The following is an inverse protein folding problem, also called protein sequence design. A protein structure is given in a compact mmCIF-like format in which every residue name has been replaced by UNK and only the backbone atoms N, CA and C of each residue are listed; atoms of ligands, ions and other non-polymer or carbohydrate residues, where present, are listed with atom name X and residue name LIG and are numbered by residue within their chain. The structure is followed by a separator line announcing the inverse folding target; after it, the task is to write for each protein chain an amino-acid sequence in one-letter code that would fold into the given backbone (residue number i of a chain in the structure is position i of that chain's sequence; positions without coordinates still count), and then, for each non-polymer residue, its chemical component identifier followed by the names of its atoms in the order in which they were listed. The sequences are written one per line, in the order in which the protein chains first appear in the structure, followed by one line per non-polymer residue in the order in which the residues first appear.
data_IF_291549310782
#
_entry.id   IF_291549310782
#
_cell.length_a   1.000
_cell.length_b   1.000
_cell.length_c   1.000
_cell.angle_alpha   90.00
_cell.angle_beta   90.00
_cell.angle_gamma   90.00
#
_symmetry.space_group_name_H-M   'P 1'
#
loop_
_entity.id
_entity.type
_entity.pdbx_description
1 polymer ?
#
# COMPACT_ATOMS: atom_id res chain seq x y z
N UNK A 1 -17.13 -15.00 3.04
CA UNK A 1 -16.08 -13.94 2.91
C UNK A 1 -14.84 -14.45 3.39
N UNK A 2 -13.77 -14.30 2.46
CA UNK A 2 -12.24 -14.98 2.94
C UNK A 2 -12.06 -14.25 4.03
N UNK A 3 -11.96 -14.88 5.26
CA UNK A 3 -11.65 -14.21 6.38
C UNK A 3 -10.37 -14.71 7.20
N UNK A 4 -9.56 -14.88 5.73
CA UNK A 4 -7.98 -15.08 6.10
C UNK A 4 -7.13 -14.72 4.95
N UNK A 5 -6.13 -13.83 4.50
CA UNK A 5 -5.03 -13.52 4.00
C UNK A 5 -3.74 -14.22 3.99
N UNK A 6 -3.39 -15.18 4.59
CA UNK A 6 -2.45 -15.69 4.97
C UNK A 6 -1.63 -16.18 3.59
N UNK A 7 -2.36 -16.33 2.85
CA UNK A 7 -1.75 -17.01 1.16
C UNK A 7 -1.80 -16.10 0.07
N UNK A 8 -1.49 -14.71 0.84
CA UNK A 8 -1.56 -13.79 -0.02
C UNK A 8 0.16 -13.91 -0.04
N UNK A 9 0.63 -13.36 -1.41
CA UNK A 9 1.99 -13.37 -1.93
C UNK A 9 2.13 -12.36 -2.95
N UNK A 10 2.15 -11.16 -2.64
CA UNK A 10 1.79 -10.06 -3.23
C UNK A 10 3.41 -9.12 -3.88
N UNK A 11 2.89 -8.15 -4.67
CA UNK A 11 3.39 -7.21 -4.92
C UNK A 11 2.82 -5.82 -5.03
N UNK A 12 3.71 -5.01 -4.19
CA UNK A 12 3.28 -3.28 -4.49
C UNK A 12 3.45 -2.97 -5.79
N UNK A 13 3.15 -2.42 -6.58
CA UNK A 13 3.16 -2.10 -8.00
C UNK A 13 2.84 -0.65 -8.49
N UNK A 14 3.42 0.05 -9.13
CA UNK A 14 3.45 1.22 -10.21
C UNK A 14 4.03 1.31 -11.33
N UNK A 15 3.39 1.96 -12.10
CA UNK A 15 3.81 1.64 -13.37
C UNK A 15 5.38 2.37 -13.68
N UNK A 16 6.21 2.09 -14.71
CA UNK A 16 7.01 2.69 -15.02
C UNK A 16 7.88 3.53 -15.71
N UNK A 17 6.34 4.01 -16.32
CA UNK A 17 6.64 5.66 -17.15
C UNK A 17 5.80 6.44 -16.50
N UNK A 18 5.17 7.02 -15.21
CA UNK A 18 4.73 7.53 -14.63
C UNK A 18 5.67 8.27 -13.29
N UNK A 19 6.48 9.34 -12.87
CA UNK A 19 6.98 9.97 -12.07
C UNK A 19 6.19 10.18 -10.96
N UNK A 20 4.87 10.58 -11.08
CA UNK A 20 3.88 10.89 -10.16
C UNK A 20 2.76 10.14 -10.28
N UNK A 21 1.44 9.75 -9.40
CA UNK A 21 0.41 9.07 -9.20
C UNK A 21 -0.01 9.56 -10.26
N UNK A 22 -0.34 11.13 -10.68
CA UNK A 22 -1.37 11.42 -11.55
C UNK A 22 -0.98 10.84 -13.03
N UNK A 23 0.78 11.17 -13.41
CA UNK A 23 1.03 10.28 -14.08
C UNK A 23 1.09 8.94 -14.63
N UNK A 24 1.06 8.45 -13.44
CA UNK A 24 0.81 6.64 -13.88
C UNK A 24 -0.55 6.56 -14.44
N UNK A 25 -1.65 7.30 -13.85
CA UNK A 25 -3.13 7.62 -14.72
C UNK A 25 -3.01 8.15 -15.93
N UNK A 26 -2.48 8.94 -15.94
CA UNK A 26 -2.84 9.88 -17.39
C UNK A 26 -1.60 9.32 -18.48
N UNK A 27 -0.74 8.46 -18.45
CA UNK A 27 0.12 7.80 -19.30
C UNK A 27 -0.02 6.37 -18.96
N UNK A 28 -1.61 5.81 -18.51
CA UNK A 28 -1.38 4.46 -18.28
C UNK A 28 -1.09 4.10 -20.24
N UNK A 29 -0.69 3.09 -19.97
CA UNK A 29 -0.42 2.01 -21.58
C UNK A 29 -0.59 0.29 -21.16
N UNK A 30 -1.57 0.07 -21.29
CA UNK A 30 -1.91 -1.39 -21.20
C UNK A 30 -0.90 -2.51 -21.53
N UNK A 31 -0.30 -2.47 -22.58
CA UNK A 31 0.78 -3.30 -23.45
C UNK A 31 2.14 -2.79 -22.34
N UNK A 32 2.54 -2.18 -22.11
CA UNK A 32 3.44 -1.96 -20.76
C UNK A 32 3.45 -2.54 -19.71
N UNK A 33 1.86 -2.19 -18.87
CA UNK A 33 1.13 -2.56 -17.94
C UNK A 33 1.20 -4.04 -17.98
N UNK A 34 0.71 -4.90 -18.86
CA UNK A 34 0.82 -6.24 -19.04
C UNK A 34 2.24 -7.01 -19.41
N UNK A 35 3.30 -6.34 -20.21
CA UNK A 35 4.74 -6.69 -19.89
C UNK A 35 4.77 -6.69 -18.79
N UNK A 36 5.06 -5.99 -17.85
CA UNK A 36 5.65 -5.60 -16.64
C UNK A 36 4.97 -6.76 -15.27
N UNK A 37 3.69 -7.05 -15.70
CA UNK A 37 3.14 -8.39 -14.69
C UNK A 37 3.56 -9.45 -15.47
N UNK A 38 3.66 -9.96 -17.05
CA UNK A 38 4.12 -11.06 -17.14
C UNK A 38 5.27 -11.37 -16.73
N UNK A 39 6.36 -10.17 -16.43
CA UNK A 39 7.86 -10.53 -16.32
C UNK A 39 7.64 -10.36 -14.28
N UNK A 40 6.91 -10.10 -14.45
CA UNK A 40 6.58 -10.17 -12.56
C UNK A 40 6.20 -11.84 -12.65
N UNK A 41 5.21 -12.22 -13.34
CA UNK A 41 4.93 -13.81 -13.37
C UNK A 41 6.16 -14.50 -13.66
N UNK A 42 7.35 -14.57 -14.71
CA UNK A 42 8.29 -15.14 -14.64
C UNK A 42 9.27 -15.27 -13.85
N UNK A 43 9.46 -13.98 -13.22
CA UNK A 43 10.44 -14.24 -12.10
C UNK A 43 9.70 -14.78 -10.71
N UNK A 44 8.56 -14.30 -10.26
CA UNK A 44 7.85 -15.08 -9.17
C UNK A 44 6.09 -15.85 -9.79
N UNK A 45 6.77 -16.89 -10.20
CA UNK A 45 5.29 -18.13 -9.78
C UNK A 45 4.51 -18.13 -8.85
N UNK A 46 4.67 -18.09 -8.09
CA UNK A 46 3.95 -18.17 -6.73
C UNK A 46 3.26 -16.61 -6.34
N UNK A 47 3.42 -15.36 -7.22
CA UNK A 47 2.41 -14.43 -7.01
C UNK A 47 0.96 -14.34 -6.95
N UNK A 48 0.68 -13.79 -6.78
CA UNK A 48 -0.89 -14.28 -6.70
C UNK A 48 -1.95 -12.81 -5.94
N UNK A 49 -1.36 -11.95 -6.05
CA UNK A 49 -2.17 -10.20 -5.76
C UNK A 49 -1.31 -9.32 -5.68
N UNK A 50 -1.99 -8.07 -6.47
CA UNK A 50 -1.20 -6.94 -6.76
C UNK A 50 -2.18 -5.66 -5.74
N UNK A 51 -1.03 -5.00 -5.04
CA UNK A 51 -1.42 -3.99 -5.02
C UNK A 51 -1.51 -2.74 -5.45
N UNK A 52 -2.38 -1.68 -5.84
CA UNK A 52 -2.44 -0.44 -6.56
C UNK A 52 -3.15 0.64 -5.58
N UNK A 53 -1.58 1.98 -6.32
CA UNK A 53 -2.66 3.30 -5.56
C UNK A 53 -3.47 3.59 -7.18
N UNK A 54 -4.40 3.86 -6.67
CA UNK A 54 -5.49 5.15 -7.25
C UNK A 54 -5.28 6.35 -7.43
N UNK A 55 -5.80 7.20 -8.22
CA UNK A 55 -5.42 8.81 -7.52
C UNK A 55 -6.76 9.29 -8.29
N UNK A 56 -7.24 10.08 -6.78
CA UNK A 56 -8.26 11.28 -7.26
C UNK A 56 -8.46 12.47 -7.78
N UNK A 57 -7.23 12.84 -8.00
CA UNK A 57 -6.67 14.13 -8.85
C UNK A 57 -6.97 13.46 -10.53
N UNK A 58 -6.43 11.73 -10.98
CA UNK A 58 -6.67 11.41 -12.31
C UNK A 58 -8.39 11.62 -12.62
N UNK A 59 -8.81 10.66 -11.67
CA UNK A 59 -9.99 10.55 -11.89
C UNK A 59 -10.84 11.73 -11.69
N UNK A 60 -10.75 12.90 -11.07
CA UNK A 60 -11.67 14.05 -10.85
C UNK A 60 -10.69 14.76 -12.38
N UNK A 61 -10.01 14.70 -13.03
CA UNK A 61 -9.76 15.49 -14.05
C UNK A 61 -10.74 14.38 -15.65
N UNK A 62 -11.04 13.55 -15.33
CA UNK A 62 -11.18 12.71 -16.16
C UNK A 62 -11.99 11.13 -16.16
N UNK A 63 -12.81 11.62 -15.28
CA UNK A 63 -14.01 10.21 -14.55
C UNK A 63 -13.61 8.80 -15.35
N UNK A 64 -14.35 9.08 -16.55
CA UNK A 64 -15.01 7.98 -17.03
C UNK A 64 -13.67 7.17 -18.26
N UNK A 65 -12.46 7.84 -18.23
CA UNK A 65 -11.19 7.41 -18.64
C UNK A 65 -10.29 6.91 -17.40
N UNK A 66 -10.42 7.53 -15.97
CA UNK A 66 -10.39 6.77 -15.24
C UNK A 66 -10.51 4.93 -15.07
N UNK A 67 -11.69 5.29 -14.87
CA UNK A 67 -12.74 4.26 -14.71
C UNK A 67 -12.11 2.81 -15.37
N UNK A 68 -12.24 2.98 -16.91
CA UNK A 68 -11.79 2.31 -17.98
C UNK A 68 -10.62 1.80 -17.90
N UNK A 69 -9.40 2.71 -17.75
CA UNK A 69 -8.02 2.26 -17.07
C UNK A 69 -8.12 1.20 -16.19
N UNK A 70 -8.40 1.90 -14.75
CA UNK A 70 -8.73 0.94 -13.66
C UNK A 70 -9.49 -0.53 -14.05
N UNK A 71 -10.28 -0.57 -14.63
CA UNK A 71 -10.97 -1.78 -15.36
C UNK A 71 -10.19 -2.75 -15.86
N UNK A 72 -9.63 -1.66 -16.92
CA UNK A 72 -8.27 -2.33 -17.45
C UNK A 72 -7.37 -3.10 -16.85
N UNK A 73 -6.69 -2.59 -16.04
CA UNK A 73 -5.47 -2.91 -14.62
C UNK A 73 -6.15 -4.20 -14.37
N UNK A 74 -7.39 -4.26 -13.56
CA UNK A 74 -7.91 -5.38 -12.93
C UNK A 74 -8.18 -6.37 -13.97
N UNK A 75 -8.43 -6.19 -15.31
CA UNK A 75 -8.56 -7.46 -15.97
C UNK A 75 -7.68 -7.79 -16.57
N UNK A 76 -6.31 -7.19 -16.40
CA UNK A 76 -5.42 -7.92 -17.04
C UNK A 76 -4.44 -8.62 -16.07
N UNK A 77 -4.54 -8.19 -15.09
CA UNK A 77 -4.37 -8.66 -13.39
C UNK A 77 -4.96 -10.05 -13.72
N UNK A 78 -6.16 -10.28 -13.74
CA UNK A 78 -6.92 -11.35 -13.26
C UNK A 78 -6.94 -12.49 -14.30
N UNK A 79 -6.45 -12.27 -15.84
CA UNK A 79 -5.90 -13.34 -16.79
C UNK A 79 -4.81 -13.37 -16.38
N UNK A 80 -3.82 -12.82 -15.52
CA UNK A 80 -2.48 -13.51 -14.91
C UNK A 80 -2.66 -14.03 -13.68
N UNK A 81 -3.86 -14.29 -13.12
CA UNK A 81 -4.05 -15.26 -11.96
C UNK A 81 -4.11 -14.23 -10.63
N UNK A 82 -3.62 -13.32 -10.68
CA UNK A 82 -3.72 -12.03 -10.05
C UNK A 82 -5.09 -11.43 -9.26
N UNK A 83 -4.95 -11.50 -8.00
CA UNK A 83 -6.12 -10.62 -7.14
C UNK A 83 -5.12 -9.00 -7.41
N UNK A 84 -6.28 -7.97 -6.93
CA UNK A 84 -6.06 -6.70 -6.33
C UNK A 84 -6.38 -6.20 -5.37
N UNK A 85 -5.28 -5.42 -4.57
CA UNK A 85 -5.82 -4.42 -3.84
C UNK A 85 -5.98 -3.42 -3.78
N UNK A 86 -6.79 -2.47 -3.73
CA UNK A 86 -6.93 -1.22 -4.40
C UNK A 86 -7.34 -0.11 -3.49
N UNK A 87 -6.14 0.86 -3.19
CA UNK A 87 -5.67 1.81 -2.42
C UNK A 87 -6.36 3.10 -3.24
N UNK A 88 -7.23 3.67 -2.40
CA UNK A 88 -8.12 4.57 -3.05
C UNK A 88 -7.46 6.08 -2.70
N UNK A 89 -6.99 6.14 -1.49
CA UNK A 89 -6.00 7.38 -1.14
C UNK A 89 -4.67 7.07 -0.59
N UNK A 90 -3.74 8.47 -0.77
CA UNK A 90 -2.71 8.11 -0.15
C UNK A 90 -2.16 9.55 0.57
N UNK A 91 -1.09 9.48 1.97
CA UNK A 91 -1.64 10.33 3.29
C UNK A 91 -0.24 10.45 3.66
N UNK A 92 0.76 9.47 2.90
CA UNK A 92 2.34 9.04 3.17
C UNK A 92 2.70 10.71 3.66
N UNK A 93 2.56 11.68 2.91
CA UNK A 93 3.33 12.83 2.97
C UNK A 93 2.19 13.91 2.83
N UNK A 94 2.63 15.16 3.15
CA UNK A 94 1.54 16.20 3.19
C UNK A 94 2.14 17.37 2.89
N UNK A 95 3.13 17.04 2.05
CA UNK A 95 3.91 18.74 1.42
C UNK A 95 3.82 18.77 -0.58
N UNK A 96 3.51 19.58 -1.08
CA UNK A 96 2.79 20.40 -2.06
C UNK A 96 4.08 19.92 -3.11
N UNK A 97 4.94 19.04 -3.21
CA UNK A 97 6.30 18.38 -3.95
C UNK A 97 6.08 17.07 -4.22
N UNK A 98 5.15 16.45 -3.28
CA UNK A 98 4.88 14.92 -3.22
C UNK A 98 3.86 14.56 -3.96
N UNK A 99 3.40 13.53 -4.27
CA UNK A 99 2.34 13.05 -4.70
C UNK A 99 1.23 12.44 -4.03
N UNK A 100 0.31 12.77 -3.30
CA UNK A 100 -0.78 12.42 -2.38
C UNK A 100 -2.35 11.93 -3.66
N UNK A 101 -2.13 12.08 -4.95
CA UNK A 101 -3.36 11.97 -5.52
C UNK A 101 -4.50 12.50 -5.88
N UNK A 102 -3.93 13.56 -5.00
CA UNK A 102 -5.09 14.81 -4.82
C UNK A 102 -5.26 15.14 -3.61
N UNK A 103 -4.76 14.48 -2.64
CA UNK A 103 -5.51 14.39 -0.99
C UNK A 103 -4.77 15.40 0.34
N UNK A 104 -4.90 16.08 0.61
CA UNK A 104 -3.85 16.78 1.20
C UNK A 104 -4.60 17.24 2.57
N UNK A 105 -3.80 17.92 3.91
CA UNK A 105 -4.57 17.76 4.82
C UNK A 105 -5.71 19.23 5.06
N UNK A 106 -5.33 20.35 4.12
CA UNK A 106 -5.97 21.20 3.40
C UNK A 106 -7.60 21.16 3.55
N UNK A 107 -7.41 19.79 2.87
CA UNK A 107 -8.76 19.73 1.74
C UNK A 107 -10.12 19.08 2.86
N UNK A 108 -9.35 18.90 4.30
CA UNK A 108 -10.66 18.65 5.22
C UNK A 108 -10.20 19.08 6.80
N UNK A 109 -9.22 19.82 6.81
CA UNK A 109 -8.96 20.25 7.97
C UNK A 109 -10.15 21.51 8.22
N UNK A 110 -9.71 22.12 7.49
CA UNK A 110 -11.09 23.58 7.10
C UNK A 110 -12.66 23.24 7.09
N UNK A 111 -13.23 24.00 7.75
CA UNK A 111 -14.74 23.89 7.54
C UNK A 111 -15.26 24.08 5.57
N UNK A 112 -14.88 25.24 5.01
CA UNK A 112 -14.94 25.66 4.18
C UNK A 112 -14.42 24.30 2.64
N UNK A 113 -13.21 24.21 3.04
CA UNK A 113 -12.59 23.20 2.47
C UNK A 113 -13.35 21.49 2.71
N UNK A 114 -13.28 21.34 4.05
CA UNK A 114 -14.44 20.37 3.79
C UNK A 114 -15.67 19.93 3.41
N UNK A 115 -16.53 21.07 3.14
CA UNK A 115 -17.52 21.38 2.51
C UNK A 115 -17.63 21.01 1.07
N UNK A 116 -16.69 21.48 0.50
CA UNK A 116 -16.04 21.27 -0.86
C UNK A 116 -15.43 20.18 -1.43
N UNK A 117 -14.34 19.76 -0.74
CA UNK A 117 -13.61 18.61 -1.41
C UNK A 117 -14.72 17.29 -0.36
N UNK A 118 -14.65 16.77 0.80
CA UNK A 118 -15.30 16.09 1.18
C UNK A 118 -16.84 15.23 -0.19
N UNK A 119 -17.46 16.17 -0.13
CA UNK A 119 -18.65 15.30 -0.68
C UNK A 119 -17.77 14.99 -2.40
N UNK A 120 -16.67 15.54 -2.63
CA UNK A 120 -15.91 15.04 -3.69
C UNK A 120 -15.52 13.99 -3.63
N UNK A 121 -14.81 13.43 -2.78
CA UNK A 121 -14.26 12.39 -2.36
C UNK A 121 -14.82 11.30 -1.92
N UNK A 122 -16.47 11.68 -1.57
CA UNK A 122 -17.51 10.25 -1.00
C UNK A 122 -18.43 10.16 -2.64
N UNK A 123 -18.08 11.33 -3.42
CA UNK A 123 -18.56 10.54 -4.86
C UNK A 123 -17.85 9.76 -5.61
N UNK A 124 -16.36 10.02 -5.73
CA UNK A 124 -15.08 9.43 -6.17
C UNK A 124 -14.69 7.88 -5.67
N UNK A 125 -15.40 7.93 -3.96
CA UNK A 125 -15.15 6.50 -3.41
C UNK A 125 -16.54 5.36 -4.18
N UNK A 126 -17.57 6.24 -4.28
CA UNK A 126 -19.59 5.50 -4.48
C UNK A 126 -19.20 5.23 -6.24
N UNK A 127 -18.51 6.17 -7.00
CA UNK A 127 -18.36 5.87 -8.64
C UNK A 127 -17.41 4.47 -8.60
N UNK A 128 -16.41 4.81 -7.79
CA UNK A 128 -15.18 3.90 -8.20
C UNK A 128 -15.20 2.23 -7.86
N UNK A 129 -15.82 2.33 -6.19
CA UNK A 129 -16.08 1.31 -5.64
C UNK A 129 -17.76 0.75 -5.94
N UNK A 130 -18.25 1.52 -6.11
CA UNK A 130 -19.99 1.19 -7.11
C UNK A 130 -19.59 0.44 -8.17
N UNK A 131 -18.39 0.86 -9.41
CA UNK A 131 -18.44 0.00 -10.31
C UNK A 131 -18.17 -1.48 -10.18
N UNK A 132 -17.36 -2.12 -9.53
CA UNK A 132 -16.78 -2.93 -8.97
C UNK A 132 -17.39 -3.59 -7.78
N UNK A 133 -18.38 -3.22 -7.33
CA UNK A 133 -19.75 -3.98 -6.54
C UNK A 133 -19.48 -5.38 -6.44
N UNK A 134 -19.41 -6.22 -5.30
CA UNK A 134 -19.21 -7.78 -5.09
C UNK A 134 -18.53 -8.42 -6.26
N UNK A 135 -17.49 -7.65 -7.26
CA UNK A 135 -15.81 -8.51 -8.11
C UNK A 135 -15.36 -8.88 -7.07
N UNK A 136 -15.02 -10.03 -7.59
CA UNK A 136 -14.01 -10.89 -6.59
C UNK A 136 -12.75 -10.98 -7.42
N UNK A 137 -12.38 -9.99 -8.47
CA UNK A 137 -11.31 -9.61 -8.60
C UNK A 137 -10.58 -8.99 -7.67
N UNK A 138 -11.05 -8.55 -6.95
CA UNK A 138 -10.95 -6.99 -5.98
C UNK A 138 -11.05 -7.81 -4.80
N UNK A 139 -10.30 -8.04 -3.63
CA UNK A 139 -10.43 -8.81 -2.82
C UNK A 139 -9.95 -8.15 -1.08
N UNK A 140 -9.99 -6.84 -1.61
CA UNK A 140 -9.62 -5.80 -0.25
C UNK A 140 -9.64 -4.39 -0.90
N UNK A 141 -10.44 -3.34 -0.61
CA UNK A 141 -10.29 -2.04 -0.70
C UNK A 141 -9.47 -1.44 0.52
N UNK A 142 -8.52 -0.72 0.52
CA UNK A 142 -7.69 -0.05 1.13
C UNK A 142 -8.19 1.49 0.91
N UNK A 143 -8.64 1.87 2.42
CA UNK A 143 -9.38 3.33 2.38
C UNK A 143 -8.22 4.68 1.72
N UNK A 144 -7.17 4.17 2.53
CA UNK A 144 -6.01 4.99 2.41
C UNK A 144 -4.85 4.45 2.65
N UNK A 145 -3.68 4.81 1.86
CA UNK A 145 -2.08 4.48 2.44
C UNK A 145 -1.62 5.36 3.63
N UNK A 146 -1.45 5.36 4.34
CA UNK A 146 -0.40 5.67 5.43
C UNK A 146 -1.52 7.23 6.30
N UNK A 147 -1.96 7.28 6.41
CA UNK A 147 -2.65 8.35 7.14
C UNK A 147 -2.00 8.79 7.95
N UNK A 148 -2.14 9.70 8.92
CA UNK A 148 -1.79 11.03 9.86
C UNK A 148 0.13 10.46 9.90
N UNK A 149 0.58 11.52 8.56
CA UNK A 149 2.18 11.53 8.72
C UNK A 149 2.81 12.49 9.83
N UNK A 150 2.96 12.37 10.37
CA UNK A 150 3.09 13.35 12.17
C UNK A 150 3.99 12.50 12.83
N UNK A 151 5.46 12.83 13.05
CA UNK A 151 5.93 12.29 13.85
C UNK A 151 5.70 12.47 15.27
N UNK A 152 4.77 13.65 15.59
CA UNK A 152 4.43 13.75 16.91
C UNK A 152 3.15 14.10 17.25
N UNK A 153 2.01 13.35 17.92
CA UNK A 153 1.02 13.69 18.30
C UNK A 153 0.60 14.72 19.93
N UNK A 154 1.21 16.14 19.54
CA UNK A 154 0.35 16.73 20.53
C UNK A 154 -0.95 17.26 20.25
N UNK A 155 -1.00 18.31 21.03
CA UNK A 155 -2.60 18.61 21.40
C UNK A 155 -3.00 19.47 20.15
N UNK A 156 -2.57 20.11 19.59
CA UNK A 156 -2.55 21.13 18.16
C UNK A 156 -2.61 19.96 16.68
N UNK A 157 -1.72 18.73 16.98
CA UNK A 157 -1.86 17.88 16.28
C UNK A 157 -2.88 16.74 16.35
N UNK A 158 -3.48 16.62 17.25
CA UNK A 158 -4.61 15.87 18.19
C UNK A 158 -5.86 15.88 17.34
N UNK A 159 -6.33 17.49 16.66
CA UNK A 159 -6.81 18.59 16.59
C UNK A 159 -7.24 17.59 14.83
N UNK A 160 -6.16 18.08 14.39
CA UNK A 160 -5.66 17.45 13.10
C UNK A 160 -6.33 15.91 12.94
N UNK A 161 -5.31 14.67 13.57
CA UNK A 161 -5.78 13.64 13.76
C UNK A 161 -7.42 13.43 13.81
N UNK A 162 -7.93 14.25 14.55
CA UNK A 162 -9.82 13.82 14.42
C UNK A 162 -10.34 14.02 13.12
N UNK A 163 -9.65 15.73 12.40
CA UNK A 163 -10.16 15.56 11.19
C UNK A 163 -10.18 14.68 10.15
N UNK A 164 -8.84 14.28 9.94
CA UNK A 164 -8.27 13.21 9.05
C UNK A 164 -9.01 11.96 9.40
N UNK A 165 -9.18 11.00 10.91
CA UNK A 165 -10.27 10.29 11.23
C UNK A 165 -11.53 10.15 10.47
N UNK A 166 -12.13 11.29 10.92
CA UNK A 166 -13.82 11.97 10.41
C UNK A 166 -13.23 11.83 9.09
N UNK A 167 -12.96 12.09 8.06
CA UNK A 167 -13.10 11.58 6.88
C UNK A 167 -12.53 10.23 6.39
N UNK A 168 -11.45 9.58 6.82
CA UNK A 168 -11.44 8.11 6.96
C UNK A 168 -12.71 7.84 7.07
N UNK A 169 -13.71 8.14 8.32
CA UNK A 169 -15.30 7.48 8.92
C UNK A 169 -15.65 7.97 7.36
N UNK A 170 -15.62 8.91 7.07
CA UNK A 170 -16.91 9.28 5.55
C UNK A 170 -16.41 8.14 4.59
N UNK A 171 -15.54 8.51 4.23
CA UNK A 171 -14.74 7.04 3.21
C UNK A 171 -15.19 5.92 3.46
N UNK A 172 -15.28 5.56 4.28
CA UNK A 172 -15.60 4.07 4.95
C UNK A 172 -17.30 4.26 5.15
N UNK A 173 -17.79 4.76 5.07
CA UNK A 173 -19.33 5.07 5.21
C UNK A 173 -19.26 4.89 3.32
N UNK A 174 -19.59 5.48 2.52
CA UNK A 174 -19.44 5.55 1.09
C UNK A 174 -19.17 3.86 0.56
N UNK A 175 -17.82 3.56 0.76
CA UNK A 175 -17.43 2.73 0.28
C UNK A 175 -18.30 1.51 0.96
N UNK A 176 -18.64 1.38 2.27
CA UNK A 176 -19.45 0.24 2.61
C UNK A 176 -21.14 0.37 1.71
N UNK A 177 -21.30 1.58 1.61
CA UNK A 177 -22.39 1.63 1.09
C UNK A 177 -22.62 0.93 -0.70
N UNK A 178 -21.42 1.51 -0.97
CA UNK A 178 -20.96 1.09 -2.54
C UNK A 178 -20.69 -0.49 -2.77
N UNK A 179 -19.90 -1.16 -1.75
CA UNK A 179 -19.58 -2.73 -1.58
C UNK A 179 -19.55 -3.58 -0.40
N UNK A 180 -20.87 -3.41 0.43
CA UNK A 180 -20.85 -3.81 1.61
C UNK A 180 -19.95 -5.13 1.90
N UNK A 181 -19.98 -5.94 1.21
CA UNK A 181 -19.35 -7.51 1.40
C UNK A 181 -18.28 -7.62 0.79
N UNK A 182 -17.30 -6.43 0.22
CA UNK A 182 -15.98 -6.58 -0.11
C UNK A 182 -15.15 -5.83 1.18
N UNK A 183 -14.39 -6.56 1.87
CA UNK A 183 -13.41 -6.39 3.10
C UNK A 183 -13.08 -4.90 2.98
N UNK A 184 -12.73 -3.96 3.75
CA UNK A 184 -12.33 -3.12 3.97
C UNK A 184 -10.85 -2.87 4.81
N UNK A 185 -9.71 -2.31 5.01
CA UNK A 185 -8.88 -1.61 5.58
C UNK A 185 -8.59 -0.37 5.18
N UNK A 186 -7.56 0.71 6.51
CA UNK A 186 -6.49 1.49 6.52
C UNK A 186 -5.39 1.22 6.56
N UNK A 187 -4.28 1.63 5.47
CA UNK A 187 -3.16 0.66 5.84
C UNK A 187 -2.23 1.94 7.19
N UNK A 188 -1.77 1.13 7.90
CA UNK A 188 -0.97 2.37 8.88
C UNK A 188 0.25 2.14 8.91
N UNK A 189 1.35 2.91 8.97
CA UNK A 189 2.28 3.19 8.86
C UNK A 189 3.26 2.34 10.35
N UNK A 190 4.42 1.70 10.21
CA UNK A 190 4.96 1.80 11.31
C UNK A 190 5.25 2.36 12.28
N UNK A 191 5.30 3.48 12.56
CA UNK A 191 5.75 4.47 13.49
C UNK A 191 4.63 4.56 14.67
N UNK A 192 2.90 4.28 14.02
CA UNK A 192 2.07 4.30 14.60
C UNK A 192 2.04 3.30 15.53
N UNK A 193 2.99 1.96 15.31
CA UNK A 193 2.71 0.97 15.96
C UNK A 193 0.98 0.41 16.34
N UNK A 194 1.11 -0.09 17.78
CA UNK A 194 0.16 -1.07 17.72
C UNK A 194 -1.33 0.06 18.18
N UNK A 195 -1.13 0.97 18.54
CA UNK A 195 -1.97 2.28 18.32
C UNK A 195 -2.80 2.55 17.17
N UNK A 196 -1.70 2.81 16.26
CA UNK A 196 -2.84 2.85 14.69
C UNK A 196 -3.18 1.78 14.42
N UNK A 197 -3.39 0.66 14.81
CA UNK A 197 -4.50 -0.59 14.25
C UNK A 197 -5.62 -0.07 15.06
N UNK A 198 -5.53 0.87 16.38
CA UNK A 198 -6.67 0.49 17.26
C UNK A 198 -7.59 1.94 17.14
N UNK A 199 -6.85 2.99 16.19
CA UNK A 199 -7.57 3.74 15.64
C UNK A 199 -8.53 3.42 14.28
N UNK A 200 -7.68 2.36 13.72
CA UNK A 200 -8.33 2.14 12.10
C UNK A 200 -9.31 0.76 12.59
N UNK A 201 -9.69 0.69 13.77
CA UNK A 201 -10.17 -0.92 14.11
C UNK A 201 -11.92 -0.24 13.85
N UNK A 202 -12.47 0.68 14.04
CA UNK A 202 -13.53 0.89 14.17
C UNK A 202 -14.41 1.02 12.41
N UNK A 203 -13.18 1.47 11.73
CA UNK A 203 -13.30 1.48 10.12
C UNK A 203 -12.75 0.59 9.32
N UNK A 204 -12.55 -0.77 9.48
CA UNK A 204 -11.77 -2.02 8.66
C UNK A 204 -12.02 -2.86 9.59
N UNK A 205 -12.74 -3.99 8.04
CA UNK A 205 -12.88 -5.32 8.20
C UNK A 205 -11.54 -6.20 8.72
N UNK A 206 -10.38 -5.97 8.04
CA UNK A 206 -9.10 -5.75 8.09
C UNK A 206 -7.94 -5.51 8.77
N UNK A 207 -6.92 -5.94 9.17
CA UNK A 207 -6.16 -5.18 9.33
C UNK A 207 -4.64 -4.74 8.63
N UNK A 208 -4.15 -3.84 7.82
CA UNK A 208 -3.11 -3.64 7.52
C UNK A 208 -2.01 -3.01 8.12
N UNK A 209 -0.90 -3.17 7.88
CA UNK A 209 0.37 -2.84 8.16
C UNK A 209 1.37 -3.00 7.28
N UNK A 210 2.57 -1.67 7.43
CA UNK A 210 3.58 -1.57 6.72
C UNK A 210 4.82 -2.27 7.26
N UNK A 211 5.08 -3.58 8.06
CA UNK A 211 6.09 -3.59 8.93
C UNK A 211 7.54 -3.75 8.28
N UNK A 212 7.98 -2.25 7.79
CA UNK A 212 9.64 -2.28 7.54
C UNK A 212 10.39 -2.76 8.70
N UNK A 213 11.27 -3.78 8.35
CA UNK A 213 12.80 -4.14 8.96
C UNK A 213 13.73 -3.30 8.64
N UNK A 214 13.70 -1.73 9.33
CA UNK A 214 14.71 -0.85 8.75
C UNK A 214 15.84 -1.13 9.70
N UNK A 215 16.99 -0.89 8.37
CA UNK A 215 18.60 -1.25 8.99
C UNK A 215 18.84 -0.66 8.31
N UNK A 216 20.50 -0.76 8.58
CA UNK A 216 21.44 -0.36 8.04
C UNK A 216 22.83 -1.22 7.88
N UNK A 217 23.56 -1.37 7.21
CA UNK A 217 25.03 -2.46 6.84
C UNK A 217 24.98 -3.12 8.12
N UNK A 218 25.23 -1.81 8.95
CA UNK A 218 26.16 -1.87 10.19
C UNK A 218 25.64 -2.60 11.01
N UNK A 219 24.02 -2.95 11.34
CA UNK A 219 23.06 -3.28 12.27
C UNK A 219 21.77 -4.35 11.37
N UNK A 220 22.47 -4.86 10.19
CA UNK A 220 21.18 -5.73 9.37
C UNK A 220 21.48 -6.85 10.20
N UNK A 221 22.47 -7.58 11.02
CA UNK A 221 22.26 -8.97 11.78
C UNK A 221 22.03 -8.66 12.78
N UNK A 222 22.10 -7.71 13.33
CA UNK A 222 21.78 -7.21 15.13
C UNK A 222 20.69 -8.35 15.39
N UNK A 223 21.28 -8.99 16.62
CA UNK A 223 19.72 -9.97 17.27
C UNK A 223 19.07 -9.40 18.02
N UNK A 224 19.32 -8.06 18.77
CA UNK A 224 18.52 -7.43 19.04
C UNK A 224 17.59 -6.72 18.44
N UNK A 225 17.54 -5.96 17.21
CA UNK A 225 17.13 -5.43 16.47
C UNK A 225 15.76 -6.20 15.59
N UNK A 226 16.33 -7.45 15.20
CA UNK A 226 15.59 -8.71 14.81
C UNK A 226 14.62 -8.88 16.23
N UNK A 227 14.75 -9.30 17.25
CA UNK A 227 13.91 -9.80 18.49
C UNK A 227 12.97 -8.82 18.65
N UNK A 228 13.55 -7.21 18.30
CA UNK A 228 12.12 -6.16 18.12
C UNK A 228 11.85 -6.59 17.50
N UNK A 229 11.40 -6.07 16.33
CA UNK A 229 11.29 -6.45 14.14
C UNK A 229 10.42 -7.89 15.11
N UNK A 230 10.07 -9.31 15.45
CA UNK A 230 9.56 -10.01 15.48
C UNK A 230 8.71 -9.99 16.66
N UNK A 231 8.94 -9.26 17.39
CA UNK A 231 7.96 -8.81 18.60
C UNK A 231 6.77 -8.16 18.63
N UNK A 232 7.69 -6.73 17.69
CA UNK A 232 6.18 -6.00 16.99
C UNK A 232 5.00 -7.12 16.00
N UNK A 233 5.73 -7.49 14.92
CA UNK A 233 4.39 -8.44 14.45
C UNK A 233 4.01 -9.49 15.46
N UNK A 234 4.79 -10.04 16.40
CA UNK A 234 3.27 -10.84 17.47
C UNK A 234 2.46 -10.13 18.07
N UNK A 235 2.78 -8.97 18.52
CA UNK A 235 1.98 -7.47 19.17
C UNK A 235 0.64 -7.48 18.57
N UNK A 236 0.97 -7.29 16.88
CA UNK A 236 -0.40 -6.85 15.88
C UNK A 236 -0.96 -7.99 15.72
N UNK A 237 -0.37 -9.53 15.54
CA UNK A 237 -1.02 -11.09 15.48
C UNK A 237 -1.79 -10.86 16.86
N UNK A 238 -1.55 -10.63 18.41
CA UNK A 238 -1.94 -11.18 18.73
C UNK A 238 -3.27 -9.92 19.15
N UNK A 239 -3.23 -8.84 19.02
CA UNK A 239 -4.63 -7.78 18.69
C UNK A 239 -5.37 -8.00 17.64
N UNK A 240 -5.40 -8.31 16.83
CA UNK A 240 -5.88 -9.13 15.11
C UNK A 240 -6.20 -9.95 15.84
N UNK A 241 -5.61 -11.08 16.49
CA UNK A 241 -6.65 -12.10 16.86
C UNK A 241 -7.77 -12.04 18.09
N UNK A 242 -7.05 -11.28 18.98
CA UNK A 242 -8.04 -10.40 20.37
C UNK A 242 -9.21 -9.71 19.93
N UNK A 243 -9.51 -9.17 18.49
CA UNK A 243 -10.69 -8.48 18.43
C UNK A 243 -11.52 -9.40 16.91
N UNK A 244 -10.40 -10.49 16.62
CA UNK A 244 -11.04 -11.30 15.94
C UNK A 244 -11.11 -11.09 14.18
N UNK A 245 -9.89 -9.93 13.75
CA UNK A 245 -10.06 -9.55 12.63
C UNK A 245 -8.63 -10.55 11.62
N UNK A 246 -8.85 -9.96 10.54
CA UNK A 246 -7.43 -10.69 9.78
C UNK A 246 -6.91 -9.73 9.33
N UNK A 247 -5.04 -9.77 9.53
CA UNK A 247 -4.28 -9.16 9.25
C UNK A 247 -3.39 -9.49 8.26
N UNK A 248 -2.85 -8.63 7.17
CA UNK A 248 -1.69 -8.70 5.86
C UNK A 248 -1.27 -7.45 6.40
N UNK A 249 0.14 -7.99 5.75
CA UNK A 249 1.28 -6.95 5.55
C UNK A 249 1.33 -6.21 4.41
N UNK A 250 0.85 -5.24 4.09
CA UNK A 250 0.74 -4.83 2.66
C UNK A 250 1.63 -3.70 2.20
N UNK A 251 2.50 -3.69 3.27
CA UNK A 251 4.22 -2.82 2.47
C UNK A 251 5.42 -3.57 3.41
N UNK A 252 6.12 -3.82 2.82
CA UNK A 252 7.09 -4.50 3.65
C UNK A 252 8.61 -4.46 2.61
N UNK A 253 9.52 -5.14 3.29
CA UNK A 253 10.97 -5.04 2.66
C UNK A 253 11.31 -3.81 2.07
N UNK A 254 11.78 -3.01 3.02
CA UNK A 254 12.23 -1.50 2.46
C UNK A 254 13.74 -1.78 1.68
N UNK A 255 14.60 -0.90 1.23
CA UNK A 255 15.80 -0.44 0.27
C UNK A 255 16.73 -1.26 1.52
N UNK A 256 18.22 -1.11 0.90
CA UNK A 256 19.51 -1.19 1.45
C UNK A 256 20.22 -0.92 0.58
N UNK A 257 21.76 -0.40 0.60
CA UNK A 257 22.74 -0.35 0.02
C UNK A 257 23.10 -1.03 -0.67
N UNK A 258 23.07 -2.53 -0.84
CA UNK A 258 23.49 -3.35 -1.99
C UNK A 258 22.22 -4.46 -2.26
N UNK A 259 22.32 -4.87 -2.75
CA UNK A 259 21.26 -6.09 -3.77
C UNK A 259 21.18 -7.26 -2.64
N UNK A 260 22.80 -7.97 -1.77
CA UNK A 260 22.65 -8.99 -1.14
C UNK A 260 22.28 -8.74 -0.16
N UNK A 261 22.29 -7.01 0.64
CA UNK A 261 21.55 -6.87 2.07
C UNK A 261 20.43 -6.81 1.80
N UNK A 262 19.67 -6.40 0.65
CA UNK A 262 18.44 -5.72 0.33
C UNK A 262 17.98 -7.44 0.06
N UNK A 263 18.54 -8.49 -0.05
CA UNK A 263 17.91 -10.31 -0.06
C UNK A 263 17.91 -10.02 0.96
N UNK A 264 18.73 -9.97 1.83
CA UNK A 264 18.82 -10.54 3.32
C UNK A 264 17.49 -9.92 4.10
N UNK A 265 17.27 -8.64 3.85
CA UNK A 265 16.08 -7.71 4.67
C UNK A 265 14.86 -8.75 3.97
N UNK A 266 14.64 -9.06 2.45
CA UNK A 266 13.41 -9.81 1.83
C UNK A 266 13.40 -11.14 3.09
N UNK A 267 14.48 -12.19 3.28
CA UNK A 267 14.48 -13.16 3.83
C UNK A 267 13.81 -13.09 4.38
N UNK A 268 14.98 -12.32 5.85
CA UNK A 268 14.64 -12.28 7.06
C UNK A 268 12.50 -11.36 7.45
N UNK A 269 12.32 -10.66 6.73
CA UNK A 269 11.48 -10.10 6.82
C UNK A 269 10.38 -11.39 6.15
N UNK A 270 10.20 -11.65 5.28
CA UNK A 270 9.28 -12.95 4.85
C UNK A 270 9.25 -14.26 5.85
N UNK A 271 10.39 -14.62 6.37
CA UNK A 271 10.78 -15.65 7.00
C UNK A 271 9.54 -15.43 8.69
N UNK A 272 9.81 -14.04 8.98
CA UNK A 272 9.02 -13.89 10.05
C UNK A 272 7.92 -13.54 9.87
N UNK A 273 7.29 -12.80 8.58
CA UNK A 273 5.88 -12.58 8.52
C UNK A 273 5.15 -14.17 8.50
N UNK A 274 5.59 -15.27 7.65
CA UNK A 274 5.33 -16.58 7.52
C UNK A 274 5.25 -17.44 9.02
N UNK A 275 6.41 -17.18 9.48
CA UNK A 275 6.48 -18.10 11.30
C UNK A 275 5.06 -17.43 11.71
N UNK A 276 4.56 -16.41 11.66
CA UNK A 276 3.12 -15.63 11.80
C UNK A 276 2.02 -16.04 11.33
N UNK A 277 1.87 -17.04 9.94
CA UNK A 277 1.24 -17.09 8.77
C UNK A 277 0.51 -15.77 8.61
N UNK A 278 1.28 -14.68 8.30
CA UNK A 278 0.46 -13.39 7.37
C UNK A 278 0.92 -13.56 6.14
N UNK A 279 0.15 -12.87 5.30
CA UNK A 279 0.34 -12.92 3.61
C UNK A 279 0.73 -11.59 4.09
N UNK A 280 1.93 -11.31 2.56
CA UNK A 280 2.61 -9.94 2.66
C UNK A 280 3.11 -9.36 0.96
N UNK A 281 3.02 -8.07 0.87
CA UNK A 281 3.15 -7.60 -0.47
C UNK A 281 4.46 -6.68 -0.30
N UNK A 282 5.49 -7.24 -0.59
CA UNK A 282 6.31 -6.25 -0.94
C UNK A 282 6.46 -4.76 -1.72
N UNK A 283 7.50 -3.76 -1.65
CA UNK A 283 7.57 -3.25 -2.09
C UNK A 283 8.70 -2.83 -2.56
N UNK A 284 8.97 -2.98 -4.19
CA UNK A 284 7.63 -2.83 -5.03
C UNK A 284 8.55 -3.84 -6.23
N UNK A 285 7.53 -4.40 -7.25
CA UNK A 285 7.96 -5.00 -7.97
C UNK A 285 8.67 -4.75 -8.85
N UNK A 286 8.18 -3.39 -9.88
CA UNK A 286 9.02 -2.95 -11.05
C UNK A 286 9.83 -1.49 -10.55
N UNK A 287 10.83 -1.81 -11.24
CA UNK A 287 11.23 -0.32 -11.62
C UNK A 287 10.30 0.42 -11.99
N UNK A 288 10.04 1.90 -11.23
CA UNK A 288 9.30 2.98 -11.29
C UNK A 288 10.35 4.40 -11.48
N UNK A 289 9.53 5.30 -12.48
CA UNK A 289 10.33 6.49 -12.69
C UNK A 289 9.94 7.08 -10.89
N UNK A 290 8.22 7.08 -10.41
CA UNK A 290 8.77 7.43 -9.26
C UNK A 290 9.51 7.13 -8.21
N UNK A 291 9.97 6.21 -8.22
CA UNK A 291 11.83 5.60 -7.16
C UNK A 291 12.88 6.57 -7.47
N UNK A 292 13.09 7.19 -8.76
CA UNK A 292 13.92 8.22 -8.70
C UNK A 292 13.88 9.31 -8.27
N UNK A 293 12.25 9.73 -7.79
CA UNK A 293 11.99 11.08 -6.82
C UNK A 293 12.67 10.83 -5.24
N UNK A 294 12.31 9.77 -4.71
CA UNK A 294 12.88 9.06 -3.57
C UNK A 294 14.21 8.69 -3.22
N UNK A 295 14.86 8.61 -4.12
CA UNK A 295 16.17 8.57 -3.91
C UNK A 295 16.87 9.74 -3.07
N UNK A 296 16.70 11.05 -3.37
CA UNK A 296 17.68 11.97 -3.02
C UNK A 296 18.15 12.61 -1.53
N UNK A 297 17.24 11.90 -0.20
CA UNK A 297 17.59 12.52 0.74
C UNK A 297 17.59 11.79 2.15
N UNK A 298 16.70 10.38 1.98
CA UNK A 298 16.99 9.60 3.40
C UNK A 298 18.30 8.74 2.91
N UNK A 299 19.30 8.95 2.95
CA UNK A 299 20.63 8.30 3.12
C UNK A 299 20.81 7.52 4.18
N UNK A 300 19.59 7.82 5.34
CA UNK A 300 19.51 6.76 5.93
C UNK A 300 19.80 5.10 6.09
N UNK A 301 19.10 5.17 4.94
CA UNK A 301 18.52 3.50 4.34
C UNK A 301 19.05 3.04 3.19
N UNK A 302 19.87 4.23 2.72
CA UNK A 302 20.73 3.40 1.66
C UNK A 302 19.22 4.43 0.04
N UNK A 303 19.74 4.00 -1.12
CA UNK A 303 18.65 3.75 -2.15
C UNK A 303 17.04 2.82 -1.66
N UNK A 304 16.25 3.95 -0.97
CA UNK A 304 15.43 3.30 -0.40
C UNK A 304 14.54 2.89 -1.26
N UNK A 305 14.37 3.01 -2.83
CA UNK A 305 13.00 1.90 -3.17
C UNK A 305 13.96 1.37 -4.38
N UNK A 306 15.12 0.01 -4.06
CA UNK A 306 15.37 -0.86 -4.98
C UNK A 306 13.80 -1.60 -5.53
N UNK A 307 13.40 -1.73 -6.48
CA UNK A 307 12.17 -2.54 -7.26
C UNK A 307 13.34 -4.36 -7.05
N UNK A 308 11.89 -5.03 -7.48
CA UNK A 308 12.84 -6.39 -7.19
C UNK A 308 13.11 -6.77 -8.94
N UNK A 309 12.50 -5.91 -9.55
CA UNK A 309 12.98 -5.90 -11.30
C UNK A 309 13.37 -4.51 -11.55
N UNK A 310 14.49 -4.28 -12.65
CA UNK A 310 15.58 -3.31 -12.71
C UNK A 310 14.51 -2.48 -13.89
N UNK A 311 15.06 -1.37 -13.90
CA UNK A 311 14.62 -0.74 -15.38
C UNK A 311 14.80 -1.30 -16.20
N UNK A 312 15.74 -1.98 -16.80
CA UNK A 312 16.21 -2.85 -17.80
C UNK A 312 14.99 -4.26 -18.20
N UNK A 313 14.27 -4.49 -17.13
CA UNK A 313 13.83 -5.46 -17.10
C UNK A 313 14.62 -7.12 -16.49
N UNK A 314 15.53 -6.91 -16.16
CA UNK A 314 16.30 -7.66 -15.46
C UNK A 314 15.75 -8.28 -14.08
N UNK A 315 15.85 -9.48 -13.36
CA UNK A 315 15.37 -9.62 -12.02
C UNK A 315 16.56 -9.25 -11.24
N UNK A 316 16.67 -8.13 -9.99
CA UNK A 316 17.88 -8.03 -9.00
C UNK A 316 18.48 -8.73 -8.34
N UNK A 317 19.86 -9.11 -8.48
CA UNK A 317 20.38 -10.15 -7.75
C UNK A 317 20.18 -10.69 -6.61
N UNK A 318 19.70 -12.02 -5.97
CA UNK A 318 19.61 -12.75 -4.53
C UNK A 318 17.88 -12.31 -4.58
N UNK A 319 17.16 -11.44 -5.53
CA UNK A 319 15.74 -10.94 -5.14
C UNK A 319 14.95 -12.28 -5.37
N UNK A 320 15.11 -13.33 -6.02
CA UNK A 320 14.57 -15.15 -5.99
C UNK A 320 14.19 -14.92 -4.98
N UNK A 321 14.95 -14.78 -3.66
CA UNK A 321 14.73 -15.55 -2.26
C UNK A 321 13.06 -15.31 -2.21
N UNK A 322 12.61 -14.27 -2.65
CA UNK A 322 11.36 -14.24 -2.25
C UNK A 322 10.21 -15.68 -2.48
N UNK A 323 10.73 -16.17 -3.56
CA UNK A 323 10.30 -17.80 -4.28
C UNK A 323 10.07 -18.80 -3.02
N UNK A 324 11.06 -18.55 -2.00
CA UNK A 324 11.34 -19.11 -0.73
C UNK A 324 9.82 -19.34 0.20
N UNK A 325 8.78 -18.50 -0.14
CA UNK A 325 7.58 -18.33 0.52
C UNK A 325 6.34 -18.05 -0.18
#
# INVERSE_FOLDING_TARGET
MKSDFSDVRGFNYQLSTGSTSLENWLYYDPTIYELELRRGKEYFPGWNTIRLWLSWDAYFRRPAVFKERFESMVSIADRLGLKTIACLFNRWHDVSGFDNGGVYLDNFLFPQAWAYYVPLYESYVSDVVGAHGGDERIVLWDICNEPWPYNEFTEPIMGVWQAEFDWLTRMHKALKAAAPDTPVCVSVHNYLGLDGLRWVDPISDAFSIHPYYMCTSDNLYDPKRRAKYDQHIREYVEYARSVGKPLLATETCWGAETDEERAEIIRFTLETLTKYNLGFIPHALHYGATADLHTDDDSFMGETYLPFINKDGSLRAGHEVYNNY
#
